data_IF_544519790712
#
_entry.id   IF_544519790712
#
_cell.length_a   1.000
_cell.length_b   1.000
_cell.length_c   1.000
_cell.angle_alpha   90.00
_cell.angle_beta   90.00
_cell.angle_gamma   90.00
#
_symmetry.space_group_name_H-M   'P 1'
#
loop_
_entity.id
_entity.type
_entity.pdbx_description
1 polymer ?
#
# COMPACT_ATOMS: atom_id res chain seq x y z
N UNK A 1 1.00 14.27 14.61
CA UNK A 1 1.25 13.26 13.31
C UNK A 1 1.74 12.24 13.32
N UNK A 2 1.09 10.55 13.44
CA UNK A 2 2.03 9.47 13.84
C UNK A 2 3.68 9.70 12.76
N UNK A 3 5.05 8.75 13.32
CA UNK A 3 5.83 9.35 12.67
C UNK A 3 5.98 7.90 11.51
N UNK A 4 6.11 8.24 10.51
CA UNK A 4 5.90 7.13 9.20
C UNK A 4 7.30 6.99 8.97
N UNK A 5 7.89 5.88 9.19
CA UNK A 5 9.04 5.50 8.26
C UNK A 5 9.37 4.47 7.16
N UNK A 6 10.06 5.30 6.61
CA UNK A 6 9.64 4.60 4.99
C UNK A 6 11.20 3.23 5.17
N UNK A 7 10.63 2.06 4.03
CA UNK A 7 11.74 0.97 3.58
C UNK A 7 12.30 1.78 2.63
N UNK A 8 14.06 1.36 2.67
CA UNK A 8 15.05 1.85 2.13
C UNK A 8 15.64 1.27 0.56
N UNK A 9 14.20 0.48 0.38
CA UNK A 9 14.00 0.04 -1.06
C UNK A 9 12.80 0.78 -1.74
N UNK A 10 12.09 1.40 -1.15
CA UNK A 10 10.90 2.54 -1.65
C UNK A 10 9.82 1.13 -1.47
N UNK A 11 9.65 -0.33 -1.18
CA UNK A 11 8.72 -1.22 -1.77
C UNK A 11 8.09 -1.16 -0.24
N UNK A 12 7.90 -0.37 1.16
CA UNK A 12 6.95 -0.38 2.42
C UNK A 12 7.40 0.87 3.12
N UNK A 13 6.28 0.92 4.35
CA UNK A 13 6.53 1.74 5.11
C UNK A 13 6.30 1.06 6.34
N UNK A 14 6.52 1.41 7.59
CA UNK A 14 5.95 1.83 8.79
C UNK A 14 5.40 2.73 9.84
N UNK A 15 4.41 2.59 9.88
CA UNK A 15 3.36 3.29 10.74
C UNK A 15 3.61 3.28 12.45
N UNK A 16 3.47 4.36 13.01
CA UNK A 16 4.03 4.34 14.45
C UNK A 16 2.81 5.23 15.25
N UNK A 17 1.50 4.15 15.39
CA UNK A 17 0.06 5.40 15.90
C UNK A 17 0.58 5.02 17.01
N UNK A 18 1.10 5.93 17.94
CA UNK A 18 1.38 5.44 19.50
C UNK A 18 1.41 4.34 19.85
N UNK A 19 0.97 3.56 20.29
CA UNK A 19 0.66 2.45 20.50
C UNK A 19 0.50 0.48 19.17
N UNK A 20 -0.01 1.58 18.26
CA UNK A 20 -0.31 1.12 17.42
C UNK A 20 0.72 1.06 15.89
N UNK A 21 1.24 -0.09 15.88
CA UNK A 21 2.34 -0.30 14.91
C UNK A 21 2.07 -0.98 13.68
N UNK A 22 1.75 -0.68 12.57
CA UNK A 22 1.52 -1.68 11.09
C UNK A 22 2.72 -1.20 10.04
N UNK A 23 3.25 -2.31 9.85
CA UNK A 23 4.08 -2.30 8.16
C UNK A 23 3.25 -2.44 6.86
N UNK A 24 3.16 -1.72 5.80
CA UNK A 24 2.80 -2.46 4.71
C UNK A 24 4.23 -2.29 3.55
N UNK A 25 4.19 -3.99 3.00
CA UNK A 25 4.95 -4.23 1.99
C UNK A 25 4.39 -4.16 0.49
N UNK A 26 4.36 -3.77 -0.05
CA UNK A 26 4.40 -3.27 -1.85
C UNK A 26 5.25 -4.29 -2.69
N UNK A 27 4.65 -5.58 -3.01
CA UNK A 27 5.15 -6.66 -3.89
C UNK A 27 5.14 -6.17 -5.53
N UNK A 28 5.73 -5.92 -6.64
CA UNK A 28 5.61 -5.72 -7.71
C UNK A 28 5.69 -7.16 -8.29
N UNK A 29 4.76 -8.04 -9.05
CA UNK A 29 5.39 -8.96 -10.36
C UNK A 29 4.95 -8.73 -11.19
N UNK A 30 5.04 -9.30 -12.64
CA UNK A 30 4.59 -9.38 -14.30
C UNK A 30 3.58 -10.96 -14.29
N UNK A 31 2.59 -10.01 -14.13
CA UNK A 31 1.49 -11.57 -14.92
C UNK A 31 0.57 -11.59 -16.15
N UNK A 32 0.14 -12.13 -16.20
CA UNK A 32 -1.06 -12.00 -17.60
C UNK A 32 -2.04 -11.50 -16.52
N UNK A 33 -2.55 -10.71 -17.43
CA UNK A 33 -3.71 -9.90 -17.52
C UNK A 33 -5.02 -10.71 -16.81
N UNK A 34 -6.42 -9.99 -16.47
CA UNK A 34 -7.18 -11.02 -16.38
C UNK A 34 -8.14 -11.02 -17.95
N UNK A 35 -8.76 -11.72 -18.76
CA UNK A 35 -9.03 -11.93 -19.37
C UNK A 35 -10.78 -11.21 -20.13
N UNK A 36 -11.44 -10.76 -19.04
CA UNK A 36 -12.19 -9.65 -18.86
C UNK A 36 -11.51 -8.40 -19.14
N UNK A 37 -10.52 -7.71 -18.92
CA UNK A 37 -9.83 -6.94 -18.38
C UNK A 37 -8.61 -6.79 -18.98
N UNK A 38 -8.06 -6.84 -20.39
CA UNK A 38 -6.32 -6.95 -20.86
C UNK A 38 -5.82 -6.24 -20.86
N UNK A 39 -6.04 -4.85 -20.38
CA UNK A 39 -5.82 -3.73 -20.33
C UNK A 39 -5.70 -3.04 -18.71
N UNK A 40 -5.76 -3.73 -17.89
CA UNK A 40 -5.57 -3.24 -16.68
C UNK A 40 -4.73 -4.15 -15.91
N UNK A 41 -4.06 -3.94 -14.71
CA UNK A 41 -3.03 -4.16 -13.47
C UNK A 41 -3.82 -4.67 -13.06
N UNK A 42 -3.54 -5.65 -11.74
CA UNK A 42 -4.13 -5.82 -11.19
C UNK A 42 -3.56 -5.80 -9.27
N UNK A 43 -4.17 -5.44 -8.25
CA UNK A 43 -4.24 -4.87 -7.58
C UNK A 43 -5.07 -5.85 -6.01
N UNK A 44 -3.93 -6.72 -5.49
CA UNK A 44 -4.66 -7.39 -4.26
C UNK A 44 -3.74 -6.87 -3.15
N UNK A 45 -4.86 -6.85 -2.17
CA UNK A 45 -4.88 -6.57 -0.66
C UNK A 45 -4.66 -7.77 0.07
N UNK A 46 -3.68 -7.73 1.62
CA UNK A 46 -4.23 -8.50 2.19
C UNK A 46 -3.46 -7.95 3.57
N UNK A 47 -4.25 -8.10 4.47
CA UNK A 47 -3.83 -8.06 5.86
C UNK A 47 -3.73 -9.31 6.43
N UNK A 48 -2.61 -9.18 7.26
CA UNK A 48 -2.16 -10.03 8.43
C UNK A 48 -1.91 -9.56 9.46
N UNK A 49 -2.67 -10.33 10.60
CA UNK A 49 -2.81 -10.20 11.60
C UNK A 49 -1.37 -10.68 12.72
N UNK A 50 -0.11 -10.18 12.95
CA UNK A 50 0.35 -10.79 14.07
C UNK A 50 0.41 -11.40 15.25
N UNK A 51 0.42 -12.67 15.69
CA UNK A 51 0.26 -12.61 17.23
C UNK A 51 1.33 -12.49 17.84
N UNK A 52 2.15 -11.28 17.41
CA UNK A 52 3.10 -10.45 18.37
C UNK A 52 1.62 -9.66 18.68
N UNK A 53 0.94 -8.95 17.72
CA UNK A 53 -0.13 -7.66 17.93
C UNK A 53 -0.88 -7.74 18.98
N UNK A 54 -1.43 -9.04 19.36
CA UNK A 54 -2.67 -9.46 20.17
C UNK A 54 -2.25 -10.87 20.74
N UNK A 55 -2.53 -11.64 22.06
CA UNK A 55 -2.69 -13.10 22.05
C UNK A 55 -3.60 -13.57 21.44
N UNK A 56 -4.77 -12.89 21.32
CA UNK A 56 -6.20 -13.18 20.68
C UNK A 56 -5.85 -13.86 19.08
N UNK A 57 -5.26 -12.93 18.80
CA UNK A 57 -4.73 -13.39 17.11
C UNK A 57 -4.30 -14.59 16.70
N UNK A 58 -4.57 -15.68 15.85
CA UNK A 58 -3.89 -16.49 15.84
C UNK A 58 -3.42 -16.74 14.33
N UNK A 59 -1.96 -16.71 14.35
CA UNK A 59 -1.32 -16.78 13.00
C UNK A 59 -2.08 -17.99 11.71
N UNK A 60 -2.08 -17.42 10.79
CA UNK A 60 -2.72 -18.57 9.12
C UNK A 60 -3.50 -18.16 8.84
N UNK A 61 -4.77 -18.04 9.69
CA UNK A 61 -6.66 -18.03 9.29
C UNK A 61 -6.63 -16.46 9.72
N UNK A 62 -7.14 -15.82 8.37
CA UNK A 62 -7.38 -14.50 8.69
C UNK A 62 -8.19 -14.26 9.38
N UNK A 63 -8.38 -13.72 10.60
CA UNK A 63 -9.62 -13.36 11.46
C UNK A 63 -10.52 -12.44 11.08
N UNK A 64 -11.87 -12.57 11.32
CA UNK A 64 -12.76 -11.57 11.12
C UNK A 64 -12.62 -10.18 10.69
N UNK A 65 -11.67 -9.60 12.15
CA UNK A 65 -11.72 -8.11 11.87
C UNK A 65 -10.37 -7.68 11.22
N UNK A 66 -9.63 -8.97 10.62
CA UNK A 66 -8.30 -9.10 9.29
C UNK A 66 -9.50 -8.78 7.88
N UNK A 67 -10.15 -9.84 7.70
CA UNK A 67 -11.10 -9.92 6.69
C UNK A 67 -11.34 -8.53 6.40
N UNK A 68 -12.07 -8.09 7.53
CA UNK A 68 -13.13 -6.59 7.31
C UNK A 68 -12.42 -5.21 6.94
N UNK A 69 -10.98 -5.11 7.42
CA UNK A 69 -9.97 -4.12 7.13
C UNK A 69 -9.70 -4.90 5.78
N UNK A 70 -9.47 -5.60 5.52
CA UNK A 70 -9.28 -6.02 3.77
C UNK A 70 -9.72 -5.73 2.87
N UNK A 71 -11.58 -6.04 3.43
CA UNK A 71 -12.66 -5.35 2.54
C UNK A 71 -12.33 -4.26 2.80
N UNK A 72 -12.29 -3.27 3.67
CA UNK A 72 -12.60 -1.76 3.48
C UNK A 72 -11.26 -1.11 2.79
N UNK A 73 -9.92 -1.72 2.97
CA UNK A 73 -8.94 -1.17 2.04
C UNK A 73 -9.27 -1.36 0.52
N UNK A 74 -9.55 -2.68 -0.14
CA UNK A 74 -10.23 -2.98 -1.19
C UNK A 74 -11.62 -1.94 -1.72
N UNK A 75 -12.44 -1.43 -1.02
CA UNK A 75 -13.36 -0.96 -1.03
C UNK A 75 -12.90 0.63 -1.20
N UNK A 76 -11.82 1.61 -0.23
CA UNK A 76 -11.34 2.56 -0.61
C UNK A 76 -10.31 2.49 -1.49
N UNK A 77 -9.71 1.69 -2.21
CA UNK A 77 -8.60 1.90 -3.23
C UNK A 77 -8.71 1.25 -4.36
N UNK A 78 -10.02 0.17 -4.20
CA UNK A 78 -10.13 -0.26 -5.87
C UNK A 78 -11.55 0.05 -6.11
N UNK A 79 -12.45 0.20 -5.43
CA UNK A 79 -13.97 0.63 -5.68
C UNK A 79 -13.89 2.21 -6.07
N UNK A 80 -12.89 3.00 -5.18
CA UNK A 80 -12.79 4.42 -5.38
C UNK A 80 -11.67 4.60 -6.39
N UNK A 81 -11.12 3.54 -7.46
CA UNK A 81 -10.52 3.80 -8.24
C UNK A 81 -9.04 4.97 -7.71
N UNK A 82 -8.18 4.64 -6.85
CA UNK A 82 -7.29 5.27 -6.34
C UNK A 82 -6.20 5.22 -6.90
N UNK A 83 -5.83 3.93 -7.39
CA UNK A 83 -4.71 4.02 -8.18
C UNK A 83 -5.42 3.72 -9.97
N UNK A 84 -4.50 4.06 -10.51
CA UNK A 84 -3.98 3.93 -11.91
C UNK A 84 -3.67 2.72 -12.57
N UNK A 85 -5.05 1.46 -12.74
CA UNK A 85 -4.87 0.33 -12.83
C UNK A 85 -4.26 0.43 -14.57
N UNK A 86 -4.80 1.22 -15.63
CA UNK A 86 -4.35 1.13 -16.71
C UNK A 86 -2.74 1.86 -16.80
N UNK A 87 -2.12 2.53 -16.47
CA UNK A 87 -0.91 2.71 -16.26
C UNK A 87 0.34 1.85 -16.07
N UNK A 88 -0.14 0.70 -15.13
CA UNK A 88 0.16 -1.05 -15.13
C UNK A 88 0.23 -1.60 -15.81
N UNK A 89 -0.34 -1.58 -17.13
CA UNK A 89 -0.04 -2.32 -18.42
C UNK A 89 1.11 -1.81 -19.31
N UNK A 90 1.76 -2.92 -19.29
CA UNK A 90 2.78 -2.77 -19.98
C UNK A 90 2.51 -3.65 -21.54
N UNK A 91 1.92 -4.40 -21.85
CA UNK A 91 1.52 -4.63 -23.16
C UNK A 91 0.18 -5.52 -23.04
N UNK A 92 -1.13 -4.73 -23.88
CA UNK A 92 -2.29 -5.22 -23.58
C UNK A 92 -2.65 -6.53 -23.60
N UNK A 93 -3.27 -7.45 -23.21
CA UNK A 93 -3.29 -9.18 -23.33
C UNK A 93 -2.74 -9.76 -22.98
N UNK A 94 -1.25 -9.30 -22.98
CA UNK A 94 0.00 -10.25 -22.55
C UNK A 94 0.55 -10.20 -21.08
N UNK A 95 0.73 -8.69 -20.76
CA UNK A 95 1.86 -8.57 -19.69
C UNK A 95 1.17 -7.36 -18.78
N UNK A 96 0.89 -7.42 -17.41
CA UNK A 96 0.52 -6.41 -16.84
C UNK A 96 1.46 -6.68 -15.36
N UNK A 97 1.54 -5.36 -14.70
CA UNK A 97 1.74 -5.49 -13.38
C UNK A 97 0.75 -5.85 -12.02
N UNK A 98 1.05 -6.75 -11.71
CA UNK A 98 0.18 -7.17 -10.33
C UNK A 98 0.90 -6.50 -9.29
N UNK A 99 0.13 -5.98 -8.33
CA UNK A 99 0.40 -5.23 -7.32
C UNK A 99 0.16 -6.09 -6.03
N UNK A 100 0.84 -6.93 -5.00
CA UNK A 100 0.81 -7.52 -3.90
C UNK A 100 1.30 -6.32 -2.93
N UNK A 101 -0.11 -6.29 -1.91
CA UNK A 101 -0.14 -5.01 -1.16
C UNK A 101 -0.63 -6.01 0.21
N UNK A 102 0.49 -6.57 1.28
CA UNK A 102 0.70 -6.86 2.61
C UNK A 102 0.84 -5.99 3.91
N UNK A 103 -0.26 -5.91 4.04
CA UNK A 103 -0.19 -5.09 5.66
C UNK A 103 0.13 -5.85 6.72
N UNK A 104 0.55 -5.64 7.30
CA UNK A 104 1.24 -6.57 8.72
C UNK A 104 1.18 -5.83 9.70
N UNK A 105 -0.07 -5.90 10.71
CA UNK A 105 -0.05 -5.62 11.80
C UNK A 105 0.85 -6.29 13.14
N UNK A 106 1.78 -5.13 14.28
CA UNK A 106 2.38 -5.29 14.48
C UNK A 106 2.18 -5.02 15.66
N UNK A 107 1.39 -4.46 16.52
CA UNK A 107 1.28 -3.90 17.37
C UNK A 107 -0.06 -3.29 17.48
N UNK A 108 -1.08 -3.57 18.60
CA UNK A 108 -2.93 -2.98 18.68
C UNK A 108 -2.69 -2.42 19.65
N UNK A 109 -2.94 -1.29 19.57
CA UNK A 109 -3.07 -0.17 20.73
C UNK A 109 -4.98 0.70 20.16
N UNK A 110 -5.31 0.03 19.41
CA UNK A 110 -6.53 0.60 19.18
C UNK A 110 -6.37 0.85 17.58
N UNK A 111 -7.74 1.88 17.09
CA UNK A 111 -8.04 2.01 15.99
C UNK A 111 -6.83 1.57 14.54
N UNK A 112 -7.15 0.09 14.83
CA UNK A 112 -6.15 -0.70 13.26
C UNK A 112 -6.70 -0.16 11.83
N UNK A 113 -8.15 0.08 11.70
CA UNK A 113 -8.54 -0.04 10.22
C UNK A 113 -7.67 1.88 10.05
N UNK A 114 -7.74 2.43 10.57
CA UNK A 114 -7.16 3.62 10.06
C UNK A 114 -5.30 4.04 9.94
N UNK A 115 -5.35 2.99 11.31
CA UNK A 115 -3.35 2.64 10.90
C UNK A 115 -3.03 2.26 9.81
N UNK A 116 -4.15 1.34 9.12
CA UNK A 116 -3.79 0.18 8.37
C UNK A 116 -4.12 1.30 7.28
N UNK A 117 -5.20 1.70 6.74
CA UNK A 117 -5.42 2.72 5.37
C UNK A 117 -4.05 3.92 5.53
N UNK A 118 -3.84 4.35 6.79
CA UNK A 118 -2.78 5.54 6.33
C UNK A 118 -1.31 4.80 6.03
N UNK A 119 -0.94 3.91 6.53
CA UNK A 119 0.20 3.13 6.33
C UNK A 119 0.34 2.37 4.86
N UNK A 120 -0.69 1.99 4.48
CA UNK A 120 -1.10 1.39 3.09
C UNK A 120 -1.22 2.65 1.55
N UNK A 121 -1.79 4.14 2.48
CA UNK A 121 -1.21 5.40 1.79
C UNK A 121 0.00 5.79 1.38
N UNK A 122 0.56 5.98 2.62
CA UNK A 122 1.90 6.12 2.85
C UNK A 122 2.49 5.05 1.84
N UNK A 123 2.78 4.03 2.16
CA UNK A 123 3.63 2.78 1.27
C UNK A 123 3.25 2.60 0.16
N UNK A 124 2.21 3.52 -0.66
CA UNK A 124 1.53 3.92 -1.86
C UNK A 124 2.03 4.96 -2.75
N UNK A 125 2.10 6.00 -1.98
CA UNK A 125 3.06 7.26 -2.22
C UNK A 125 4.59 7.30 -2.23
N UNK A 126 4.66 6.04 -1.73
CA UNK A 126 6.63 5.87 -1.62
C UNK A 126 6.98 5.28 -2.40
N UNK A 127 6.33 3.86 -2.86
CA UNK A 127 5.83 3.10 -4.12
C UNK A 127 6.69 3.55 -4.82
N UNK A 128 7.48 2.69 -5.65
CA UNK A 128 8.24 2.93 -6.92
C UNK A 128 8.31 1.59 -8.01
N UNK A 129 7.87 1.43 -8.66
CA UNK A 129 8.13 -0.16 -9.63
C UNK A 129 9.03 0.26 -10.68
N UNK A 130 10.19 -1.05 -10.90
CA UNK A 130 10.93 -0.94 -11.57
C UNK A 130 10.35 -0.77 -13.17
N UNK A 131 11.38 -0.10 -13.81
CA UNK A 131 10.80 -0.16 -15.38
C UNK A 131 11.29 -0.88 -16.02
N UNK A 132 10.33 -1.06 -17.29
CA UNK A 132 10.30 -1.92 -18.39
C UNK A 132 10.76 -1.73 -19.41
N UNK A 133 11.39 -2.26 -20.30
CA UNK A 133 11.72 -2.01 -21.58
C UNK A 133 10.63 -3.23 -22.87
N UNK A 134 10.26 -2.48 -23.47
CA UNK A 134 9.63 -3.45 -24.39
C UNK A 134 10.13 -3.64 -25.30
N UNK A 135 10.95 -4.86 -25.59
CA UNK A 135 11.78 -4.98 -27.07
C UNK A 135 10.93 -5.60 -27.98
N UNK A 136 10.33 -4.81 -29.03
CA UNK A 136 9.72 -5.07 -29.96
C UNK A 136 10.77 -6.22 -30.62
N UNK A 137 10.38 -7.79 -31.01
CA UNK A 137 11.33 -8.97 -30.95
C UNK A 137 10.60 -8.66 -32.71
N UNK A 138 11.48 -8.54 -32.87
CA UNK A 138 11.68 -8.65 -34.85
C UNK A 138 10.97 -9.02 -35.94
N UNK A 139 10.20 -9.01 -36.37
CA UNK A 139 8.93 -9.33 -37.24
C UNK A 139 8.82 -10.67 -38.15
N UNK A 140 9.68 -11.42 -37.05
CA UNK A 140 9.46 -13.10 -37.45
C UNK A 140 8.52 -13.84 -36.25
N UNK A 141 8.74 -13.57 -35.11
CA UNK A 141 8.14 -14.27 -34.11
C UNK A 141 6.80 -13.71 -33.19
N UNK A 142 6.67 -13.07 -33.52
CA UNK A 142 5.15 -12.40 -32.85
C UNK A 142 5.42 -12.12 -31.27
N UNK A 143 6.49 -12.17 -30.47
CA UNK A 143 6.60 -12.36 -29.07
C UNK A 143 7.48 -11.22 -28.99
N UNK A 144 6.57 -10.00 -28.05
CA UNK A 144 7.33 -8.96 -27.36
C UNK A 144 8.08 -9.80 -26.26
N UNK A 145 9.33 -9.40 -26.13
CA UNK A 145 10.10 -9.36 -25.13
C UNK A 145 10.23 -8.53 -23.92
N UNK A 146 9.71 -8.71 -23.10
CA UNK A 146 9.77 -7.28 -21.95
C UNK A 146 10.43 -7.46 -20.57
N UNK A 147 11.53 -6.65 -21.11
CA UNK A 147 12.74 -6.90 -19.79
C UNK A 147 12.56 -5.74 -18.88
N UNK A 148 12.50 -6.06 -17.82
CA UNK A 148 12.59 -5.87 -16.47
C UNK A 148 13.93 -5.09 -15.95
N UNK A 149 14.19 -3.97 -15.97
CA UNK A 149 15.52 -3.06 -15.67
C UNK A 149 15.69 -3.11 -14.40
N UNK A 150 16.99 -3.48 -13.61
CA UNK A 150 17.62 -3.23 -12.60
C UNK A 150 17.26 -2.03 -12.10
N UNK A 151 16.78 -2.12 -10.97
CA UNK A 151 17.25 0.19 -10.34
C UNK A 151 18.60 0.79 -10.34
N UNK A 152 19.58 0.08 -10.89
CA UNK A 152 20.82 0.57 -11.38
C UNK A 152 21.21 0.83 -12.29
N UNK A 153 20.50 0.72 -13.55
CA UNK A 153 20.31 0.68 -14.95
C UNK A 153 19.06 1.78 -15.34
N UNK A 154 18.31 1.86 -14.93
CA UNK A 154 17.27 2.93 -14.80
C UNK A 154 16.47 3.23 -13.64
N UNK A 155 15.21 4.50 -13.72
CA UNK A 155 15.21 5.17 -12.67
C UNK A 155 13.88 4.55 -11.86
N UNK A 156 13.43 3.76 -11.10
CA UNK A 156 12.17 3.76 -10.72
C UNK A 156 11.32 4.51 -10.73
N UNK A 157 9.77 4.11 -11.17
CA UNK A 157 8.95 5.07 -11.77
C UNK A 157 8.18 5.33 -10.79
N UNK A 158 7.26 6.07 -10.29
CA UNK A 158 6.38 6.58 -9.35
C UNK A 158 4.92 5.76 -9.69
N UNK A 159 4.55 5.47 -9.32
CA UNK A 159 2.81 4.78 -9.17
C UNK A 159 1.80 5.74 -9.14
N UNK A 160 0.60 6.36 -10.34
CA UNK A 160 0.19 6.88 -10.92
C UNK A 160 -1.23 6.65 -9.84
N UNK A 161 -1.04 7.95 -8.62
CA UNK A 161 -2.57 7.44 -7.79
C UNK A 161 -3.47 8.95 -8.34
N UNK A 162 -4.52 8.47 -8.98
CA UNK A 162 -5.89 9.74 -8.90
C UNK A 162 -5.90 10.64 -8.00
N UNK A 163 -6.37 9.90 -6.05
CA UNK A 163 -6.51 10.02 -5.55
C UNK A 163 -6.00 9.15 -4.10
N UNK A 164 -6.38 10.65 -2.90
CA UNK A 164 -5.94 9.63 -1.91
C UNK A 164 -6.98 9.41 -0.94
N UNK A 165 -7.43 8.44 -0.65
CA UNK A 165 -8.46 8.18 0.32
C UNK A 165 -7.68 7.64 1.62
N UNK A 166 -8.35 8.49 2.77
CA UNK A 166 -8.13 8.07 4.31
C UNK A 166 -9.28 7.87 5.05
N UNK A 167 -9.08 6.64 5.71
CA UNK A 167 -9.83 6.21 6.73
C UNK A 167 -10.13 7.21 8.08
N UNK A 168 -11.01 7.37 8.54
CA UNK A 168 -11.31 8.11 10.19
C UNK A 168 -12.34 7.34 10.62
N UNK A 169 -11.64 6.85 12.21
CA UNK A 169 -12.53 6.14 12.77
C UNK A 169 -12.92 7.24 13.85
N UNK A 170 -14.48 6.84 14.61
CA UNK A 170 -15.26 7.68 15.56
C UNK A 170 -15.57 6.70 16.37
N UNK A 171 -16.05 6.15 17.47
CA UNK A 171 -16.24 5.88 18.93
C UNK A 171 -17.41 6.38 19.01
N UNK A 172 -18.78 5.93 19.12
CA UNK A 172 -19.64 6.95 19.98
C UNK A 172 -20.22 5.93 21.33
N UNK A 173 -20.38 6.87 22.06
CA UNK A 173 -20.70 6.26 23.76
C UNK A 173 -21.88 6.84 24.33
N UNK A 174 -22.38 6.75 25.27
CA UNK A 174 -24.07 7.34 25.81
C UNK A 174 -24.95 7.30 24.95
N UNK A 175 -25.36 6.46 23.87
CA UNK A 175 -26.41 6.61 22.78
C UNK A 175 -25.87 7.28 21.81
N UNK A 176 -24.45 7.70 21.37
CA UNK A 176 -24.33 8.29 20.40
C UNK A 176 -24.27 9.99 20.93
N UNK A 177 -24.25 10.62 22.16
CA UNK A 177 -24.16 11.83 22.67
C UNK A 177 -23.00 12.26 22.81
N UNK A 178 -21.87 10.90 23.11
CA UNK A 178 -20.26 11.61 23.10
C UNK A 178 -19.83 10.61 21.61
N UNK A 179 -18.95 11.68 21.04
CA UNK A 179 -18.36 11.33 19.88
C UNK A 179 -16.61 11.51 20.18
N UNK A 180 -15.86 10.24 20.26
CA UNK A 180 -14.22 10.33 20.24
C UNK A 180 -13.95 10.07 18.98
N UNK A 181 -12.66 11.10 18.64
CA UNK A 181 -11.97 10.74 17.38
C UNK A 181 -10.35 10.17 17.62
N UNK A 182 -10.68 8.76 16.56
CA UNK A 182 -9.36 7.81 16.76
C UNK A 182 -9.11 7.03 18.17
N UNK A 183 -10.34 6.29 18.23
CA UNK A 183 -10.41 5.74 19.79
C UNK A 183 -9.06 4.56 20.28
N UNK A 184 -8.81 4.37 21.34
CA UNK A 184 -7.82 3.68 21.89
C UNK A 184 -8.25 2.61 22.16
N UNK A 185 -7.68 0.55 22.23
CA UNK A 185 -7.90 0.04 22.47
C UNK A 185 -9.44 -0.01 23.89
N UNK A 186 -9.38 1.25 24.71
CA UNK A 186 -9.98 0.97 26.12
C UNK A 186 -11.21 1.24 25.77
N UNK A 187 -11.37 2.58 24.70
CA UNK A 187 -12.43 3.48 24.45
C UNK A 187 -13.24 2.38 23.40
N UNK A 188 -12.61 2.00 22.29
CA UNK A 188 -12.93 0.66 21.35
C UNK A 188 -13.74 -0.54 22.25
N UNK A 189 -13.38 -1.04 22.76
CA UNK A 189 -13.92 -1.61 24.08
C UNK A 189 -15.17 -1.86 24.96
N UNK A 190 -15.05 -0.15 25.32
CA UNK A 190 -16.32 0.56 26.17
C UNK A 190 -17.51 1.06 25.10
N UNK A 191 -17.00 1.49 23.50
CA UNK A 191 -17.34 1.95 22.87
C UNK A 191 -18.96 0.93 22.50
N UNK A 192 -19.78 2.10 22.42
CA UNK A 192 -21.26 1.38 22.30
C UNK A 192 -21.44 1.06 20.15
N UNK A 193 -20.66 2.40 19.82
CA UNK A 193 -20.82 2.06 18.39
C UNK A 193 -19.55 2.61 17.95
N UNK A 194 -18.95 2.20 16.40
CA UNK A 194 -18.02 2.24 16.17
C UNK A 194 -18.19 2.66 13.98
N UNK A 195 -17.90 3.99 13.95
CA UNK A 195 -17.78 3.69 12.40
C UNK A 195 -16.90 4.91 11.84
N UNK A 196 -16.63 4.14 10.62
CA UNK A 196 -15.38 4.57 10.03
C UNK A 196 -15.45 5.58 8.89
N UNK A 197 -15.46 6.34 8.69
CA UNK A 197 -15.48 7.63 7.07
C UNK A 197 -14.19 7.75 6.25
N UNK A 198 -14.20 7.08 5.29
CA UNK A 198 -13.16 7.18 4.19
C UNK A 198 -13.74 8.12 3.50
N UNK A 199 -12.27 9.48 3.20
CA UNK A 199 -12.91 10.22 2.73
C UNK A 199 -11.67 10.73 1.73
N UNK A 200 -12.16 11.18 0.57
CA UNK A 200 -10.29 11.87 -0.45
C UNK A 200 -10.49 13.07 -0.43
N UNK A 201 -9.21 13.65 -1.24
CA UNK A 201 -8.38 14.97 -1.14
C UNK A 201 -9.25 15.98 -1.89
N UNK A 202 -10.70 15.20 -2.56
CA UNK A 202 -11.58 16.51 -3.05
C UNK A 202 -12.46 16.64 -1.76
N UNK A 203 -12.57 15.80 -0.65
CA UNK A 203 -13.24 15.74 0.59
C UNK A 203 -14.63 15.14 0.25
N UNK A 204 -14.70 14.45 -1.19
CA UNK A 204 -15.54 13.54 -1.55
C UNK A 204 -15.38 12.07 -0.03
N UNK A 205 -16.67 11.70 -0.15
CA UNK A 205 -17.04 10.31 0.85
C UNK A 205 -16.71 9.13 -0.18
N UNK A 206 -15.83 8.34 0.10
CA UNK A 206 -15.49 6.94 -0.54
C UNK A 206 -16.67 5.84 -0.29
N UNK A 207 -15.95 5.58 1.30
CA UNK A 207 -16.60 4.39 2.01
C UNK A 207 -16.91 5.02 3.33
N UNK A 208 -18.25 4.57 3.54
CA UNK A 208 -18.88 4.50 5.33
C UNK A 208 -18.80 3.23 5.37
N UNK A 209 -18.15 2.93 6.99
CA UNK A 209 -18.43 1.87 7.47
C UNK A 209 -18.61 1.94 8.78
N UNK A 210 -19.77 1.23 9.44
CA UNK A 210 -20.42 1.32 10.57
C UNK A 210 -20.19 -0.18 11.33
N UNK A 211 -19.33 -0.57 12.66
CA UNK A 211 -18.57 -1.53 12.38
C UNK A 211 -19.93 -2.76 13.53
N UNK A 212 -20.11 -1.58 14.94
CA UNK A 212 -20.42 -1.78 15.77
C UNK A 212 -21.84 -1.00 16.11
N UNK A 213 -22.97 -1.60 16.63
CA UNK A 213 -24.59 -1.14 16.69
C UNK A 213 -25.07 -0.23 18.02
N UNK A 214 -25.34 0.97 17.20
CA UNK A 214 -26.65 1.72 17.89
C UNK A 214 -27.39 2.42 16.97
N UNK A 215 -28.46 3.04 17.27
CA UNK A 215 -29.36 4.00 16.40
C UNK A 215 -28.08 4.98 16.02
N UNK A 216 -27.77 5.28 14.71
CA UNK A 216 -27.15 6.81 14.61
C UNK A 216 -27.92 7.35 13.64
N UNK A 217 -28.62 8.56 14.48
CA UNK A 217 -29.03 9.46 12.97
C UNK A 217 -28.30 10.33 11.93
N UNK A 218 -29.72 10.71 11.09
CA UNK A 218 -28.59 11.25 9.93
C UNK A 218 -28.03 12.20 10.22
N UNK A 219 -28.14 13.52 11.07
CA UNK A 219 -27.58 14.37 11.89
C UNK A 219 -25.99 13.88 12.34
N UNK A 220 -25.76 12.94 13.39
CA UNK A 220 -24.84 12.68 13.67
C UNK A 220 -24.09 12.14 12.63
N UNK A 221 -24.48 11.20 11.53
CA UNK A 221 -23.38 10.90 10.55
C UNK A 221 -22.85 12.27 9.41
N UNK A 222 -24.23 13.56 9.37
CA UNK A 222 -23.56 14.56 8.65
C UNK A 222 -22.64 15.09 9.83
N UNK A 223 -22.32 15.49 11.24
CA UNK A 223 -21.83 16.09 11.97
C UNK A 223 -20.37 14.88 11.93
N UNK A 224 -20.05 13.77 11.97
CA UNK A 224 -18.93 12.81 11.59
C UNK A 224 -18.72 13.23 10.77
N UNK A 225 -19.08 13.20 9.53
CA UNK A 225 -18.53 13.51 7.64
C UNK A 225 -17.66 14.92 7.97
N UNK A 226 -18.64 15.59 8.53
CA UNK A 226 -17.84 17.10 8.23
C UNK A 226 -16.33 17.14 9.18
N UNK A 227 -16.63 16.48 10.38
CA UNK A 227 -15.54 16.02 11.45
C UNK A 227 -14.16 15.19 11.02
N UNK A 228 -14.47 14.24 9.91
CA UNK A 228 -13.71 13.42 9.03
C UNK A 228 -12.97 14.19 8.51
N UNK A 229 -13.88 15.36 7.29
CA UNK A 229 -12.98 15.96 6.42
C UNK A 229 -12.02 16.84 6.86
N UNK A 230 -12.23 17.37 7.94
CA UNK A 230 -11.68 18.34 8.87
C UNK A 230 -10.27 17.86 9.38
N UNK A 231 -10.57 16.73 9.79
CA UNK A 231 -9.47 15.98 10.49
C UNK A 231 -8.38 15.21 9.28
N UNK A 232 -9.18 14.64 8.13
CA UNK A 232 -7.89 14.03 7.00
C UNK A 232 -7.43 15.23 6.50
N UNK A 233 -7.82 16.14 5.93
CA UNK A 233 -6.95 17.34 6.18
C UNK A 233 -5.60 17.49 6.31
N UNK A 234 -5.77 17.75 8.09
CA UNK A 234 -4.75 18.17 8.91
C UNK A 234 -3.54 16.32 8.76
N UNK A 235 -3.81 15.31 8.96
CA UNK A 235 -3.38 14.03 8.57
C UNK A 235 -2.52 14.02 7.36
N UNK A 236 -3.35 14.21 6.00
CA UNK A 236 -3.34 14.12 4.58
C UNK A 236 -1.77 15.42 4.51
N UNK A 237 -1.98 16.43 5.09
CA UNK A 237 -0.76 17.49 4.93
C UNK A 237 0.25 17.15 6.17
N UNK A 238 0.28 16.45 7.21
CA UNK A 238 1.56 15.82 7.51
C UNK A 238 2.51 14.41 6.33
N UNK A 239 1.33 13.40 6.26
CA UNK A 239 1.84 12.50 5.38
C UNK A 239 2.56 13.12 4.40
N UNK A 240 2.19 13.87 3.56
CA UNK A 240 2.62 14.82 2.16
C UNK A 240 3.99 15.65 2.68
N UNK A 241 4.00 16.01 4.09
CA UNK A 241 5.56 16.44 4.15
C UNK A 241 6.29 15.06 4.95
N UNK A 242 5.77 14.42 5.00
CA UNK A 242 6.85 13.38 5.78
C UNK A 242 7.50 12.34 4.07
N UNK A 243 6.65 12.88 3.57
CA UNK A 243 6.85 11.97 1.81
C UNK A 243 8.04 13.15 1.42
N UNK A 244 7.73 14.12 0.86
CA UNK A 244 8.45 15.37 0.60
C UNK A 244 9.91 15.02 1.82
N UNK A 245 9.87 14.70 3.19
CA UNK A 245 11.41 14.43 3.44
C UNK A 245 12.21 13.41 2.88
N UNK A 246 11.53 12.11 3.36
CA UNK A 246 11.83 10.78 2.57
C UNK A 246 12.62 11.30 1.08
N UNK A 247 11.80 11.65 -0.02
CA UNK A 247 12.08 12.22 -1.60
C UNK A 247 13.49 12.80 -1.15
N UNK A 248 13.72 13.76 -0.03
CA UNK A 248 14.97 14.93 -0.09
C UNK A 248 16.30 13.94 -0.03
N UNK A 249 15.67 13.17 0.84
CA UNK A 249 16.84 12.06 2.11
C UNK A 249 17.29 10.98 0.97
N UNK A 250 16.38 10.85 0.16
CA UNK A 250 16.71 9.92 -1.02
C UNK A 250 17.65 10.44 -2.13
N UNK A 251 16.85 11.57 -2.68
CA UNK A 251 17.59 12.33 -3.71
C UNK A 251 19.51 12.80 -3.38
N UNK A 252 19.22 13.18 -1.81
CA UNK A 252 20.56 13.20 -1.40
C UNK A 252 21.20 12.31 -1.20
N UNK A 253 21.17 11.13 -0.75
CA UNK A 253 21.64 9.65 -0.86
C UNK A 253 22.23 9.13 -1.99
N UNK A 254 21.61 9.47 -3.08
CA UNK A 254 21.51 9.14 -4.46
C UNK A 254 22.99 9.97 -4.90
N UNK A 255 23.20 11.20 -4.75
CA UNK A 255 24.28 12.28 -5.23
C UNK A 255 25.14 11.65 -4.47
N UNK A 256 25.50 11.13 -3.30
CA UNK A 256 26.43 10.54 -2.40
C UNK A 256 26.82 9.16 -3.62
N UNK A 257 25.66 8.53 -3.65
CA UNK A 257 26.24 7.33 -4.57
C UNK A 257 26.73 7.28 -5.98
N UNK A 258 26.21 8.70 -6.56
CA UNK A 258 27.20 8.79 -7.87
C UNK A 258 28.12 9.59 -7.54
N UNK A 259 28.88 10.22 -7.06
CA UNK A 259 29.79 10.68 -6.61
C UNK A 259 31.01 10.18 -6.33
N UNK A 260 30.07 8.85 -5.56
CA UNK A 260 31.52 7.86 -5.01
C UNK A 260 31.63 6.82 -6.12
N UNK A 261 30.72 6.59 -7.21
CA UNK A 261 31.02 5.98 -7.96
C UNK A 261 31.96 6.24 -9.20
N UNK A 262 31.52 7.60 -9.23
CA UNK A 262 32.57 8.14 -10.38
C UNK A 262 33.90 8.65 -9.82
N UNK A 263 34.23 8.27 -8.56
CA UNK A 263 35.50 8.40 -7.95
C UNK A 263 35.80 6.35 -8.13
N UNK A 264 35.54 6.07 -8.20
CA UNK A 264 36.29 4.28 -8.59
C UNK A 264 36.05 3.60 -9.96
N UNK A 265 37.00 3.67 -10.56
CA UNK A 265 37.25 3.47 -12.31
C UNK A 265 36.91 1.78 -11.99
N UNK A 266 36.12 1.41 -13.06
CA UNK A 266 35.92 -0.13 -13.19
C UNK A 266 35.65 -1.17 -12.38
N UNK A 267 34.08 -1.37 -12.79
CA UNK A 267 33.99 -3.16 -12.56
C UNK A 267 33.21 -2.93 -13.79
N UNK A 268 32.88 -4.32 -14.67
CA UNK A 268 31.92 -4.46 -15.55
C UNK A 268 30.94 -4.88 -15.23
N UNK A 269 29.77 -4.42 -16.21
CA UNK A 269 28.34 -4.55 -15.29
C UNK A 269 27.90 -5.76 -15.38
N UNK A 270 27.19 -6.84 -14.64
CA UNK A 270 26.47 -8.19 -14.69
C UNK A 270 25.38 -7.98 -15.26
N UNK A 271 25.34 -8.10 -16.28
CA UNK A 271 24.28 -8.86 -17.13
C UNK A 271 23.30 -9.57 -16.69
N UNK A 272 21.98 -10.26 -16.43
CA UNK A 272 21.54 -11.13 -16.59
C UNK A 272 20.54 -11.34 -17.69
N UNK A 273 20.57 -12.47 -18.35
CA UNK A 273 20.42 -13.21 -19.20
C UNK A 273 19.20 -14.19 -19.17
N UNK A 274 18.11 -13.88 -18.72
CA UNK A 274 16.76 -14.95 -18.57
C UNK A 274 17.00 -16.08 -19.64
N UNK A 275 17.41 -17.25 -19.84
CA UNK A 275 16.97 -18.48 -21.06
C UNK A 275 16.13 -18.98 -20.30
N UNK A 276 15.08 -18.84 -21.53
CA UNK A 276 13.78 -19.85 -21.17
C UNK A 276 14.24 -21.00 -21.84
N UNK A 277 14.52 -22.28 -20.78
CA UNK A 277 14.52 -23.60 -20.72
C UNK A 277 13.11 -23.97 -21.00
N UNK A 278 12.93 -24.92 -21.98
CA UNK A 278 11.51 -25.44 -21.95
C UNK A 278 10.52 -26.35 -21.07
N UNK A 279 9.38 -26.18 -21.41
CA UNK A 279 8.99 -27.07 -20.45
C UNK A 279 9.52 -27.99 -18.73
N UNK A 280 9.61 -27.77 -17.59
CA UNK A 280 8.96 -28.28 -16.19
C UNK A 280 8.48 -28.00 -15.79
N UNK A 281 7.17 -28.59 -15.52
CA UNK A 281 5.88 -28.34 -14.39
C UNK A 281 6.47 -28.52 -12.82
N UNK A 282 6.20 -27.75 -12.04
CA UNK A 282 5.78 -27.27 -10.88
C UNK A 282 7.43 -26.59 -9.66
N UNK A 283 6.59 -25.54 -8.96
CA UNK A 283 6.93 -25.13 -7.98
C UNK A 283 7.80 -23.53 -8.03
N UNK A 284 7.36 -22.86 -7.62
CA UNK A 284 8.15 -21.46 -6.78
C UNK A 284 9.18 -21.39 -7.01
N UNK A 285 9.22 -20.08 -7.66
CA UNK A 285 10.45 -19.15 -8.35
C UNK A 285 11.01 -18.36 -6.56
N UNK A 286 11.80 -18.86 -6.33
CA UNK A 286 12.15 -18.11 -4.86
C UNK A 286 13.31 -17.51 -5.47
N UNK A 287 13.31 -16.15 -4.98
CA UNK A 287 14.50 -15.20 -5.11
C UNK A 287 15.66 -15.49 -3.82
N UNK A 288 16.57 -16.12 -4.41
CA UNK A 288 17.78 -16.77 -3.85
C UNK A 288 18.62 -15.22 -3.49
N UNK A 289 19.47 -14.64 -2.26
CA UNK A 289 20.36 -13.81 -2.07
C UNK A 289 21.63 -14.30 -1.84
N UNK A 290 22.15 -15.24 -2.71
CA UNK A 290 23.98 -15.43 -2.71
C UNK A 290 24.42 -14.48 -2.09
N UNK A 291 24.66 -14.69 -0.75
CA UNK A 291 26.39 -14.05 0.29
C UNK A 291 27.34 -14.48 -0.69
N UNK A 292 27.86 -13.33 -1.22
CA UNK A 292 29.75 -13.67 -1.53
C UNK A 292 30.45 -13.94 -0.14
N UNK A 293 31.45 -14.64 -0.42
CA UNK A 293 32.58 -15.16 0.17
C UNK A 293 33.35 -13.81 0.88
#
# INVERSE_FOLDING_TARGET
MPPVQFSLDDSGATLDMGQTKVMTVITPTLTAPYEDRPNEGAVRFNVEYSPMASPSFQAGRPGEAAIEVTRLLERAFRDSRAIDQEALCVLAGHRVWSLSIDVHVLDNGGNLADACMLCTLAALMAFRRPDTEVAAGGAESGRARVTVLSPSAREPVPLSLHHLPLGISFAFFEDGELLVVDPDSTEEAAAAGLMTVVVNTHSDVCTVRKTSGIGISMTQVHRVVRLANSRAGQVMDGLKAALQRHDTSRVAARVRRHTRAAQEPGAPGRSVTVLASGAITGDSLCIDWGRGK
#
